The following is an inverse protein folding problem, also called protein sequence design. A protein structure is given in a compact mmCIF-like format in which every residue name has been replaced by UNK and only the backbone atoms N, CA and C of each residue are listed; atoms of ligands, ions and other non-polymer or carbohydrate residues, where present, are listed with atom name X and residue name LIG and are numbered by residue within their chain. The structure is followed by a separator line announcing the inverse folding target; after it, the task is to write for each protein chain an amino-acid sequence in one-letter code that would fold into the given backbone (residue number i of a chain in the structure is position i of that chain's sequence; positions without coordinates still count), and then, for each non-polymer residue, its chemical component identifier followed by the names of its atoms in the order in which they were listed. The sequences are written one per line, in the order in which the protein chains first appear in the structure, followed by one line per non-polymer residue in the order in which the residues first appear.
data_IF_983567300039
#
_entry.id   IF_983567300039
#
_cell.length_a   1.000
_cell.length_b   1.000
_cell.length_c   1.000
_cell.angle_alpha   90.00
_cell.angle_beta   90.00
_cell.angle_gamma   90.00
#
_symmetry.space_group_name_H-M   'P 1'
#
loop_
_entity.id
_entity.type
_entity.pdbx_description
1 polymer ?
#
# COMPACT_ATOMS: atom_id res chain seq x y z
N UNK A 1 8.83 2.63 -39.90
CA UNK A 1 9.28 1.78 -38.67
C UNK A 1 8.76 1.99 -37.39
N UNK A 2 8.12 1.72 -36.94
CA UNK A 2 7.38 2.84 -35.48
C UNK A 2 8.33 2.16 -34.59
N UNK A 3 9.30 2.72 -33.86
CA UNK A 3 9.95 2.95 -32.55
C UNK A 3 9.21 1.85 -31.08
N UNK A 4 8.51 0.86 -31.53
CA UNK A 4 7.88 0.68 -30.21
C UNK A 4 8.84 0.80 -28.70
N UNK A 5 8.81 1.93 -28.15
CA UNK A 5 9.77 2.29 -26.96
C UNK A 5 9.95 0.80 -26.16
N UNK A 6 10.38 0.26 -25.65
CA UNK A 6 10.83 -0.68 -24.55
C UNK A 6 10.53 -0.44 -23.29
N UNK A 7 9.30 0.41 -23.25
CA UNK A 7 8.45 0.65 -22.05
C UNK A 7 7.34 -0.87 -21.46
N UNK A 8 7.27 -2.03 -22.43
CA UNK A 8 6.49 -2.78 -22.30
C UNK A 8 6.89 -3.73 -21.25
N UNK A 9 8.25 -3.73 -21.29
CA UNK A 9 8.77 -5.46 -20.78
C UNK A 9 9.34 -5.00 -19.30
N UNK A 10 9.07 -4.48 -18.64
CA UNK A 10 9.52 -3.81 -16.82
C UNK A 10 8.27 -4.37 -15.99
N UNK A 11 7.47 -5.13 -15.67
CA UNK A 11 6.29 -5.57 -15.50
C UNK A 11 6.97 -6.01 -13.66
N UNK A 12 6.82 -5.66 -12.56
CA UNK A 12 6.90 -5.82 -11.39
C UNK A 12 6.53 -7.44 -10.93
N UNK A 13 7.09 -8.48 -11.22
CA UNK A 13 6.90 -9.73 -10.58
C UNK A 13 6.64 -9.61 -9.20
N UNK A 14 5.52 -8.81 -8.92
CA UNK A 14 5.05 -9.34 -7.49
C UNK A 14 4.27 -10.45 -6.73
N UNK A 15 5.03 -11.23 -7.56
CA UNK A 15 4.68 -12.83 -7.24
C UNK A 15 5.81 -13.16 -5.64
N UNK A 16 5.40 -12.21 -4.23
CA UNK A 16 5.70 -12.64 -3.08
C UNK A 16 4.70 -12.42 -1.99
N UNK A 17 4.10 -13.27 -2.30
CA UNK A 17 2.54 -13.75 -1.30
C UNK A 17 3.13 -13.76 -0.19
N UNK A 18 4.11 -13.47 0.33
CA UNK A 18 4.96 -13.89 1.66
C UNK A 18 4.91 -12.27 2.82
N UNK A 19 5.11 -11.35 2.21
CA UNK A 19 5.32 -9.89 3.56
C UNK A 19 4.53 -9.37 3.40
N UNK A 20 3.25 -9.23 4.24
CA UNK A 20 2.00 -8.97 4.28
C UNK A 20 1.99 -7.49 4.82
N UNK A 21 2.96 -7.39 6.09
CA UNK A 21 2.98 -7.12 7.44
C UNK A 21 4.09 -5.63 7.45
N UNK A 22 5.05 -5.37 6.61
CA UNK A 22 5.56 -4.63 6.22
C UNK A 22 5.69 -4.19 5.26
N UNK A 23 4.87 -4.19 4.02
CA UNK A 23 4.57 -3.25 3.01
C UNK A 23 3.56 -2.77 3.30
N UNK A 24 3.04 -2.17 4.30
CA UNK A 24 1.82 -1.47 4.15
C UNK A 24 0.38 -1.39 3.46
N UNK A 25 0.66 -2.78 3.05
CA UNK A 25 -0.88 -3.06 1.88
C UNK A 25 -2.09 -3.69 3.06
N UNK A 26 -1.82 -4.34 3.52
CA UNK A 26 -2.75 -4.75 4.65
C UNK A 26 -3.48 -3.52 5.46
N UNK A 27 -4.63 -3.13 5.40
CA UNK A 27 -5.27 -2.03 6.24
C UNK A 27 -6.05 -3.05 7.15
N UNK A 28 -6.58 -1.44 8.83
CA UNK A 28 -7.10 -2.21 9.69
C UNK A 28 -7.98 -0.91 10.05
N UNK A 29 -9.51 -1.10 9.33
CA UNK A 29 -10.24 0.55 9.57
C UNK A 29 -11.28 0.00 10.20
N UNK A 30 -12.21 0.90 11.38
CA UNK A 30 -13.13 1.29 11.54
C UNK A 30 -14.21 1.62 10.99
N UNK A 31 -15.18 1.07 10.59
CA UNK A 31 -16.51 1.34 9.95
C UNK A 31 -17.59 1.48 11.20
N UNK A 32 -18.25 2.52 10.79
CA UNK A 32 -19.21 3.30 12.45
C UNK A 32 -20.45 3.41 11.41
N UNK A 33 -21.30 2.69 11.68
CA UNK A 33 -23.10 2.90 11.69
C UNK A 33 -23.61 3.42 12.30
N UNK A 34 -25.09 4.26 11.88
CA UNK A 34 -25.81 5.08 12.75
C UNK A 34 -26.65 3.95 13.49
N UNK A 35 -26.95 4.47 14.62
CA UNK A 35 -27.62 3.74 15.71
C UNK A 35 -28.83 3.16 14.86
N UNK A 36 -29.83 3.45 14.00
CA UNK A 36 -30.78 3.31 13.19
C UNK A 36 -30.66 3.25 11.86
N UNK A 37 -31.11 2.25 11.34
CA UNK A 37 -31.69 1.13 12.02
C UNK A 37 -31.37 0.12 12.78
N UNK A 38 -31.68 -0.43 13.52
CA UNK A 38 -31.12 -1.76 14.26
C UNK A 38 -30.50 -2.55 14.32
N UNK A 39 -29.78 -3.07 14.47
CA UNK A 39 -29.05 -4.67 13.54
C UNK A 39 -27.95 -4.20 12.40
N UNK A 40 -28.23 -3.17 12.04
CA UNK A 40 -27.65 -3.12 10.56
C UNK A 40 -26.31 -3.24 10.69
N UNK A 41 -25.03 -2.66 11.79
CA UNK A 41 -24.08 -3.17 11.64
C UNK A 41 -23.70 -5.21 11.64
N UNK A 42 -24.45 -5.87 12.54
CA UNK A 42 -24.64 -7.03 12.41
C UNK A 42 -24.97 -7.75 11.00
N UNK A 43 -25.56 -7.10 10.14
CA UNK A 43 -26.19 -7.34 8.92
C UNK A 43 -25.18 -7.26 7.84
N UNK A 44 -24.37 -5.88 8.17
CA UNK A 44 -23.58 -5.21 7.15
C UNK A 44 -22.04 -5.95 7.38
N UNK A 45 -21.78 -6.73 8.60
CA UNK A 45 -20.74 -7.80 9.15
C UNK A 45 -20.49 -8.80 7.85
N UNK A 46 -22.20 -9.48 7.81
CA UNK A 46 -22.60 -10.66 6.84
C UNK A 46 -21.91 -10.42 5.83
N UNK A 47 -22.73 -8.80 4.99
CA UNK A 47 -22.15 -9.04 3.99
C UNK A 47 -20.75 -8.52 3.40
N UNK A 48 -19.91 -8.40 4.65
CA UNK A 48 -18.92 -8.13 4.30
C UNK A 48 -18.17 -9.11 4.61
N UNK A 49 -18.13 -10.14 5.34
CA UNK A 49 -17.31 -11.08 5.43
C UNK A 49 -17.51 -12.62 4.53
N UNK A 50 -18.50 -11.78 3.79
CA UNK A 50 -19.07 -12.82 2.05
C UNK A 50 -17.73 -12.06 1.57
N UNK A 51 -17.10 -11.26 1.56
CA UNK A 51 -15.99 -10.69 0.67
C UNK A 51 -14.83 -11.48 0.98
N UNK A 52 -14.38 -12.06 -0.50
CA UNK A 52 -12.84 -12.88 -0.32
C UNK A 52 -11.69 -11.80 0.30
N UNK A 53 -11.05 -12.43 1.15
CA UNK A 53 -9.61 -11.04 1.45
C UNK A 53 -10.45 -10.24 2.31
N UNK A 54 -11.53 -9.95 2.80
CA UNK A 54 -12.06 -9.48 3.98
C UNK A 54 -11.93 -9.62 5.49
N UNK A 55 -11.34 -9.59 6.64
CA UNK A 55 -11.94 -10.16 7.24
C UNK A 55 -12.61 -8.72 8.73
N UNK A 56 -13.79 -9.49 9.35
CA UNK A 56 -14.52 -8.82 9.73
C UNK A 56 -14.77 -8.80 11.31
N UNK A 57 -14.05 -8.26 12.24
CA UNK A 57 -14.28 -8.69 13.63
C UNK A 57 -15.57 -7.20 14.35
N UNK A 58 -16.10 -7.50 15.67
CA UNK A 58 -16.80 -6.42 16.16
C UNK A 58 -15.60 -5.49 16.61
N UNK A 59 -16.07 -4.01 16.25
CA UNK A 59 -15.27 -2.58 16.87
C UNK A 59 -15.80 -2.47 18.40
N UNK A 60 -15.42 -1.01 18.96
CA UNK A 60 -15.65 -1.01 20.27
C UNK A 60 -16.93 -0.80 20.99
N UNK A 61 -17.88 -0.74 19.56
CA UNK A 61 -19.26 -0.71 19.98
C UNK A 61 -20.29 -0.96 19.21
N UNK A 62 -21.40 -1.87 19.73
CA UNK A 62 -22.20 -2.47 18.60
C UNK A 62 -22.34 -2.33 17.36
N UNK A 63 -22.25 -0.43 17.72
CA UNK A 63 -22.63 0.05 16.01
C UNK A 63 -21.32 0.32 15.52
N UNK A 64 -20.24 -0.68 15.91
CA UNK A 64 -18.99 -0.79 14.48
C UNK A 64 -18.59 -1.64 14.28
N UNK A 65 -17.76 -1.63 13.33
CA UNK A 65 -16.83 -3.45 12.56
C UNK A 65 -15.79 -2.94 12.45
N UNK A 66 -15.14 -3.36 12.89
CA UNK A 66 -12.94 -3.64 13.03
C UNK A 66 -12.92 -4.15 11.26
N UNK A 67 -12.71 -3.28 10.19
CA UNK A 67 -12.23 -4.46 9.02
C UNK A 67 -11.39 -4.98 8.27
N UNK A 68 -9.99 -5.66 8.14
CA UNK A 68 -9.05 -5.84 7.88
C UNK A 68 -8.94 -6.39 6.24
N UNK A 69 -8.43 -5.98 5.51
CA UNK A 69 -8.17 -5.77 3.88
C UNK A 69 -6.78 -5.23 3.36
N UNK A 70 -6.68 -6.14 2.13
CA UNK A 70 -5.85 -5.67 1.76
C UNK A 70 -6.15 -4.13 -0.01
N UNK A 71 -5.20 -2.95 0.27
CA UNK A 71 -5.46 -2.01 -0.18
C UNK A 71 -5.78 -2.11 -1.92
N UNK A 72 -4.77 -3.02 -2.13
CA UNK A 72 -4.61 -3.39 -3.54
C UNK A 72 -5.82 -4.47 -4.10
N UNK A 73 -6.66 -5.16 -3.60
CA UNK A 73 -7.98 -5.55 -3.51
C UNK A 73 -9.65 -4.82 -3.38
N UNK A 74 -9.04 -3.93 -2.50
CA UNK A 74 -10.50 -3.28 -1.79
C UNK A 74 -9.96 -1.76 -0.81
N UNK A 75 -10.48 -0.78 -1.22
CA UNK A 75 -10.35 0.29 -0.11
C UNK A 75 -11.38 0.70 0.65
N UNK A 76 -11.19 1.64 1.86
CA UNK A 76 -12.21 1.90 2.76
C UNK A 76 -13.35 2.24 1.88
N UNK A 77 -12.97 3.47 1.12
CA UNK A 77 -14.37 4.09 0.26
C UNK A 77 -15.45 3.13 -0.77
N UNK A 78 -14.49 2.05 -1.12
CA UNK A 78 -14.96 1.06 -2.09
C UNK A 78 -15.99 0.17 -1.14
N UNK A 79 -15.44 -0.57 0.21
CA UNK A 79 -16.36 -0.99 1.03
C UNK A 79 -17.15 -0.07 1.56
N UNK A 80 -17.37 1.06 1.83
CA UNK A 80 -18.60 1.86 2.51
C UNK A 80 -19.39 2.29 1.59
N UNK A 81 -18.72 2.24 -0.03
CA UNK A 81 -20.01 2.62 -1.17
C UNK A 81 -20.25 1.48 -0.77
N UNK A 82 -20.28 0.43 -1.67
CA UNK A 82 -20.81 -0.90 -1.16
C UNK A 82 -21.75 -0.86 -0.49
N UNK A 83 -21.42 -0.72 0.85
CA UNK A 83 -22.55 -0.50 2.07
C UNK A 83 -23.52 0.49 2.09
N UNK A 84 -23.42 1.35 1.61
CA UNK A 84 -23.96 2.68 1.36
C UNK A 84 -25.33 2.34 0.45
N UNK A 85 -25.01 1.74 -1.03
CA UNK A 85 -25.53 1.28 -2.24
C UNK A 85 -26.63 0.28 -1.54
N UNK A 86 -25.96 -0.53 -0.81
CA UNK A 86 -26.97 -1.75 -0.24
C UNK A 86 -28.01 -1.06 0.97
N UNK A 87 -27.87 -0.02 1.22
CA UNK A 87 -28.57 0.55 2.11
C UNK A 87 -28.00 1.09 3.54
N UNK A 88 -27.02 0.74 4.17
CA UNK A 88 -26.46 0.88 5.08
C UNK A 88 -26.30 2.25 5.59
N UNK A 89 -26.20 2.46 6.84
CA UNK A 89 -26.59 4.09 7.32
C UNK A 89 -25.02 3.82 8.14
N UNK A 90 -23.99 4.81 7.31
CA UNK A 90 -22.98 5.02 8.31
C UNK A 90 -23.37 6.31 8.78
N UNK A 91 -22.33 6.16 10.49
CA UNK A 91 -21.80 7.78 10.80
C UNK A 91 -21.88 8.74 9.32
N UNK A 92 -21.82 9.85 9.93
CA UNK A 92 -21.54 11.20 8.67
C UNK A 92 -21.46 12.32 10.06
N UNK A 93 -20.59 12.12 11.22
CA UNK A 93 -20.37 13.22 11.73
C UNK A 93 -19.30 14.20 11.30
N UNK A 94 -19.38 15.24 10.71
CA UNK A 94 -17.62 16.35 10.40
C UNK A 94 -16.33 15.42 10.65
N UNK A 95 -16.53 15.20 11.49
CA UNK A 95 -15.40 15.10 12.23
C UNK A 95 -14.70 13.05 11.59
N UNK A 96 -16.01 12.57 11.56
CA UNK A 96 -16.16 11.13 10.76
C UNK A 96 -15.49 10.91 9.52
N UNK A 97 -16.50 12.21 8.75
CA UNK A 97 -16.26 12.57 7.39
C UNK A 97 -15.02 13.19 6.88
N UNK A 98 -14.18 13.76 7.90
CA UNK A 98 -13.27 14.03 7.82
C UNK A 98 -11.77 13.38 7.54
N UNK A 99 -11.76 12.48 8.70
CA UNK A 99 -10.84 11.33 8.80
C UNK A 99 -11.04 10.19 7.70
N UNK A 100 -12.26 9.90 7.53
CA UNK A 100 -12.51 8.95 6.21
C UNK A 100 -11.97 9.91 4.77
N UNK A 101 -12.20 11.28 4.29
CA UNK A 101 -11.85 11.78 3.16
C UNK A 101 -9.96 11.38 3.17
N UNK A 102 -9.66 11.80 4.34
CA UNK A 102 -8.02 11.52 4.48
C UNK A 102 -7.48 9.99 4.42
N UNK A 103 -8.20 9.25 4.76
CA UNK A 103 -8.12 7.73 4.46
C UNK A 103 -8.57 7.39 3.33
N UNK A 104 -9.55 7.73 2.57
CA UNK A 104 -9.40 7.63 0.86
C UNK A 104 -8.46 7.95 -0.04
N UNK A 105 -8.20 9.46 0.09
CA UNK A 105 -7.30 9.86 -0.38
C UNK A 105 -5.73 9.40 0.05
N UNK A 106 -5.42 8.63 1.46
CA UNK A 106 -3.77 8.29 1.13
C UNK A 106 -3.92 7.00 0.77
N UNK A 107 -5.25 6.10 1.05
CA UNK A 107 -5.49 4.79 0.01
C UNK A 107 -5.57 4.86 -1.83
N UNK A 108 -5.75 5.45 -2.02
CA UNK A 108 -5.83 6.01 -3.68
C UNK A 108 -4.66 6.07 -4.29
N UNK A 109 -4.26 7.23 -3.59
CA UNK A 109 -2.46 7.73 -3.68
C UNK A 109 -1.34 6.26 -3.53
N UNK A 110 -2.10 5.73 -2.47
CA UNK A 110 -0.80 4.47 -2.27
C UNK A 110 -1.19 3.21 -3.58
N UNK A 111 -2.50 2.81 -4.01
CA UNK A 111 -3.00 2.10 -4.68
C UNK A 111 -2.56 2.64 -6.26
N UNK A 112 -2.68 4.07 -6.28
CA UNK A 112 -2.00 4.97 -7.58
C UNK A 112 -0.63 4.54 -7.82
N UNK A 113 -0.19 4.86 -6.73
CA UNK A 113 1.45 4.63 -6.87
C UNK A 113 2.18 3.13 -6.83
N UNK A 114 1.27 2.36 -5.79
CA UNK A 114 1.73 0.58 -6.18
C UNK A 114 1.60 -0.04 -7.83
N UNK A 115 0.36 1.09 -8.38
CA UNK A 115 0.03 -0.07 -9.68
C UNK A 115 0.76 1.20 -10.58
N UNK A 116 1.29 1.84 -10.21
CA UNK A 116 2.39 2.69 -11.89
C UNK A 116 3.24 1.72 -11.64
N UNK A 117 3.47 1.82 -13.31
CA UNK A 117 4.35 0.86 -14.00
C UNK A 117 5.63 1.47 -13.15
N UNK A 118 6.77 0.53 -13.40
CA UNK A 118 8.11 0.76 -12.52
C UNK A 118 8.56 1.99 -13.48
N UNK A 119 9.39 2.68 -12.86
CA UNK A 119 10.05 3.92 -14.24
C UNK A 119 11.14 3.25 -14.04
N UNK A 120 11.47 3.25 -15.50
CA UNK A 120 13.14 3.01 -15.91
C UNK A 120 13.76 4.31 -15.42
N UNK A 121 14.46 4.06 -13.97
CA UNK A 121 15.40 4.79 -13.72
C UNK A 121 16.50 4.01 -14.45
N UNK A 122 17.71 5.61 -15.04
CA UNK A 122 18.69 4.74 -16.08
C UNK A 122 19.33 3.78 -14.59
N UNK A 123 20.18 2.37 -15.10
CA UNK A 123 20.34 1.51 -14.21
C UNK A 123 21.96 2.36 -13.29
N UNK A 124 21.89 3.55 -13.26
CA UNK A 124 22.79 4.65 -13.29
C UNK A 124 23.71 4.06 -11.43
N UNK A 125 22.86 3.02 -11.00
CA UNK A 125 23.97 1.69 -10.18
C UNK A 125 24.90 1.26 -10.73
N UNK A 126 24.51 0.66 -11.79
CA UNK A 126 25.74 0.08 -12.77
C UNK A 126 27.10 1.35 -12.77
N UNK A 127 26.38 2.49 -13.08
CA UNK A 127 28.22 3.62 -13.23
C UNK A 127 28.15 3.65 -11.80
N UNK A 128 27.50 4.25 -11.06
CA UNK A 128 28.21 4.15 -9.61
C UNK A 128 29.03 3.06 -9.29
N UNK A 129 28.67 1.67 -9.13
CA UNK A 129 29.21 0.69 -8.94
C UNK A 129 31.08 0.73 -9.33
N UNK A 130 30.41 1.09 -11.23
CA UNK A 130 31.72 0.72 -11.51
C UNK A 130 32.54 1.88 -10.53
N UNK A 131 32.11 3.06 -10.77
CA UNK A 131 33.18 4.36 -10.32
C UNK A 131 33.52 4.13 -9.19
N UNK A 132 32.81 3.33 -8.31
CA UNK A 132 32.86 2.97 -7.06
C UNK A 132 34.25 2.01 -6.89
N UNK A 133 33.87 0.95 -7.99
CA UNK A 133 35.27 0.06 -7.81
C UNK A 133 36.29 0.47 -8.75
N UNK A 134 36.48 1.76 -9.63
CA UNK A 134 37.51 2.16 -10.33
C UNK A 134 38.25 3.30 -8.78
N UNK A 135 37.92 3.36 -8.02
CA UNK A 135 38.48 3.95 -6.74
C UNK A 135 39.33 3.02 -6.07
N UNK A 136 40.78 3.39 -5.65
CA UNK A 136 41.49 2.59 -4.93
C UNK A 136 40.88 2.86 -3.13
N UNK A 137 40.58 1.64 -3.29
CA UNK A 137 40.36 1.26 -1.55
C UNK A 137 41.28 0.41 -1.00
N UNK A 138 41.13 -0.07 -0.01
CA UNK A 138 42.78 -0.75 0.68
C UNK A 138 43.38 -2.08 -0.07
N UNK A 139 41.87 -2.62 -0.47
CA UNK A 139 42.49 -4.04 -1.01
C UNK A 139 43.05 -3.79 -2.33
N UNK A 140 42.79 -2.47 -3.00
CA UNK A 140 43.25 -2.34 -4.01
C UNK A 140 44.45 -1.08 -4.53
N UNK A 141 45.21 -0.47 -3.27
CA UNK A 141 46.09 0.21 -3.04
C UNK A 141 47.27 -0.25 -3.25
N UNK A 142 47.38 -0.62 -4.49
CA UNK A 142 49.40 -0.63 -4.99
C UNK A 142 50.09 0.08 -4.66
N UNK A 143 50.12 1.36 -3.51
CA UNK A 143 50.73 1.94 -3.27
C UNK A 143 51.66 1.38 -1.78
N UNK A 144 52.71 1.50 -2.45
CA UNK A 144 53.96 0.88 -1.56
C UNK A 144 53.92 0.86 -0.33
N UNK A 145 53.96 0.17 0.82
CA UNK A 145 54.43 -0.06 2.22
C UNK A 145 54.97 1.31 2.33
N UNK A 146 56.01 1.85 1.70
CA UNK A 146 57.68 2.72 1.99
C UNK A 146 56.54 4.11 1.79
N UNK A 147 55.39 4.50 1.14
CA UNK A 147 54.82 5.43 0.62
C UNK A 147 53.20 5.70 1.39
N UNK A 148 53.10 4.93 2.00
CA UNK A 148 51.43 4.68 3.05
C UNK A 148 51.94 5.57 3.65
N UNK A 149 53.04 6.01 4.54
CA UNK A 149 53.06 7.10 5.73
C UNK A 149 53.33 8.47 5.45
N UNK A 150 53.09 8.66 4.13
CA UNK A 150 53.37 10.55 3.44
C UNK A 150 51.95 10.57 2.84
N UNK A 151 51.15 9.97 2.72
CA UNK A 151 49.76 10.93 2.48
C UNK A 151 48.79 11.75 3.75
#
# INVERSE_FOLDING_TARGET
MRRETAYKLAGRKHESTLHHAGSGIAKVREIRFKDFPPGQAAQARRSLAALRGVQVEPGRDDSSLLVRYNVLDYTLELLESCLIDAGFHLDRTLLIRLHRALIYYVEDTQVHNLRSPERLIKQSHEVYIKAYAAHPHGDHDDTPPDLREYK
#
